data_IF_365495362926
#
_entry.id   IF_365495362926
#
_cell.length_a   1.000
_cell.length_b   1.000
_cell.length_c   1.000
_cell.angle_alpha   90.00
_cell.angle_beta   90.00
_cell.angle_gamma   90.00
#
_symmetry.space_group_name_H-M   'P 1'
#
loop_
_entity.id
_entity.type
_entity.pdbx_description
1 polymer ?
#
# COMPACT_ATOMS: atom_id res chain seq x y z
N UNK A 1 7.59 8.67 21.22
CA UNK A 1 7.10 8.42 20.27
C UNK A 1 7.81 7.51 19.45
N UNK A 2 7.62 6.09 18.62
CA UNK A 2 8.98 5.54 17.80
C UNK A 2 9.39 6.69 16.64
N UNK A 3 10.72 6.36 16.07
CA UNK A 3 11.18 6.65 15.34
C UNK A 3 10.92 6.12 13.48
N UNK A 4 10.28 7.10 12.86
CA UNK A 4 9.89 7.00 11.52
C UNK A 4 10.86 5.89 10.91
N UNK A 5 11.78 6.10 11.11
CA UNK A 5 12.50 4.48 10.01
C UNK A 5 12.69 3.10 11.08
N UNK A 6 11.90 3.30 12.18
CA UNK A 6 11.55 1.91 12.91
C UNK A 6 10.63 1.22 12.57
N UNK A 7 9.18 2.00 11.84
CA UNK A 7 8.13 2.03 11.37
C UNK A 7 8.23 1.51 9.92
N UNK A 8 9.04 2.56 9.18
CA UNK A 8 8.78 1.93 7.34
C UNK A 8 10.12 2.24 7.34
N UNK A 9 11.03 1.91 6.29
CA UNK A 9 12.38 2.29 5.71
C UNK A 9 12.47 1.54 4.21
N UNK A 10 13.34 2.60 3.70
CA UNK A 10 13.42 1.40 2.18
C UNK A 10 14.77 0.77 2.22
N UNK A 11 14.03 -0.22 1.58
CA UNK A 11 15.21 -1.91 0.81
C UNK A 11 15.20 -1.63 -0.41
N UNK A 12 16.12 -3.03 -0.56
CA UNK A 12 16.32 -3.00 -2.43
C UNK A 12 14.97 -3.46 -2.90
N UNK A 13 14.00 -4.06 -2.17
CA UNK A 13 12.92 -4.52 -2.42
C UNK A 13 11.47 -3.69 -2.27
N UNK A 14 11.37 -2.66 -1.37
CA UNK A 14 10.87 -1.86 -1.28
C UNK A 14 10.32 -1.50 0.16
N UNK A 15 9.58 -0.46 0.56
CA UNK A 15 9.69 0.35 1.95
C UNK A 15 8.77 -1.16 2.79
N UNK A 16 9.80 -1.58 4.01
CA UNK A 16 9.72 -2.29 5.02
C UNK A 16 9.10 -2.04 6.20
N UNK A 17 8.13 -2.62 7.06
CA UNK A 17 7.98 -2.46 8.16
C UNK A 17 7.96 -3.48 8.77
N UNK A 18 9.36 -3.22 9.77
CA UNK A 18 9.94 -4.40 10.80
C UNK A 18 8.57 -4.89 12.12
N UNK A 19 8.01 -4.08 12.33
CA UNK A 19 7.21 -4.74 13.56
C UNK A 19 6.24 -5.38 12.84
N UNK A 20 5.12 -4.78 12.05
CA UNK A 20 4.41 -5.68 11.19
C UNK A 20 5.16 -6.62 10.62
N UNK A 21 6.68 -6.92 10.10
CA UNK A 21 7.27 -8.04 9.06
C UNK A 21 6.58 -8.25 7.88
N UNK A 22 5.90 -6.62 6.85
CA UNK A 22 5.58 -6.53 6.17
C UNK A 22 6.22 -5.80 4.95
N UNK A 23 5.84 -5.55 3.79
CA UNK A 23 6.63 -4.65 2.54
C UNK A 23 5.18 -3.80 2.24
N UNK A 24 5.66 -2.64 1.75
CA UNK A 24 4.80 -1.92 0.58
C UNK A 24 5.49 -1.95 -0.79
N UNK A 25 4.19 -2.13 -1.57
CA UNK A 25 4.45 -2.60 -3.10
C UNK A 25 6.22 -2.97 -3.54
N UNK A 26 6.15 -3.76 -2.67
CA UNK A 26 7.70 -4.89 -3.32
C UNK A 26 7.63 -4.77 -4.44
N UNK A 27 9.41 -4.71 -4.93
CA UNK A 27 9.31 -4.64 -6.75
C UNK A 27 10.69 -5.91 -6.97
N UNK A 28 11.26 -6.10 -6.11
CA UNK A 28 12.46 -6.75 -6.23
C UNK A 28 12.46 -8.35 -6.03
N UNK A 29 11.32 -9.27 -6.48
CA UNK A 29 11.60 -10.15 -5.99
C UNK A 29 10.43 -10.37 -5.22
N UNK A 30 10.08 -11.74 -4.58
CA UNK A 30 9.03 -12.37 -4.03
C UNK A 30 8.93 -12.24 -2.39
N UNK A 31 8.59 -11.34 -1.77
CA UNK A 31 8.21 -11.18 -0.23
C UNK A 31 7.13 -12.50 0.39
N UNK A 32 6.49 -12.32 1.55
CA UNK A 32 5.87 -13.22 2.45
C UNK A 32 4.83 -12.51 2.34
N UNK A 33 4.82 -11.10 2.65
CA UNK A 33 3.68 -10.12 2.77
C UNK A 33 3.84 -9.17 2.61
N UNK A 34 2.37 -8.57 1.59
CA UNK A 34 2.78 -7.64 0.93
C UNK A 34 1.65 -6.47 1.21
N UNK A 35 1.45 -5.53 1.48
CA UNK A 35 0.63 -4.61 1.04
C UNK A 35 0.51 -3.87 -0.11
N UNK A 36 -0.17 -3.60 -1.21
CA UNK A 36 0.11 -2.99 -2.89
C UNK A 36 -1.01 -1.64 -2.88
N UNK A 37 -0.43 -1.01 -2.87
CA UNK A 37 -1.20 1.01 -3.19
C UNK A 37 -2.22 0.38 -4.61
N UNK A 38 -1.75 0.39 -5.49
CA UNK A 38 -2.45 -0.08 -6.98
C UNK A 38 -2.09 -1.01 -7.87
N UNK A 39 -2.92 -0.97 -8.66
CA UNK A 39 -2.27 -2.45 -9.89
C UNK A 39 -1.62 -1.80 -11.03
N UNK A 40 -0.80 -0.57 -10.98
CA UNK A 40 0.03 -0.78 -12.07
C UNK A 40 1.08 -1.52 -11.97
N UNK A 41 1.95 -2.16 -13.01
CA UNK A 41 2.70 -3.13 -12.74
C UNK A 41 4.35 -2.71 -11.87
N UNK A 42 4.72 -1.64 -12.12
CA UNK A 42 5.47 -1.02 -11.74
C UNK A 42 5.18 -1.07 -9.75
N UNK A 43 4.12 -1.14 -9.10
CA UNK A 43 3.78 -1.57 -7.88
C UNK A 43 3.33 -2.76 -7.47
N UNK A 44 2.49 -3.50 -8.21
CA UNK A 44 1.79 -4.61 -8.12
C UNK A 44 2.28 -5.63 -8.33
N UNK A 45 3.12 -6.39 -8.03
CA UNK A 45 3.92 -7.32 -8.69
C UNK A 45 3.82 -8.93 -8.16
N UNK A 46 3.25 -9.96 -8.60
CA UNK A 46 3.15 -11.08 -8.64
C UNK A 46 3.95 -12.25 -7.73
N UNK A 47 3.67 -13.28 -6.97
CA UNK A 47 4.80 -14.00 -6.90
C UNK A 47 5.07 -14.10 -5.36
N UNK A 48 4.44 -13.01 -4.47
CA UNK A 48 4.26 -12.84 -2.78
C UNK A 48 3.19 -13.57 -2.17
N UNK A 49 3.46 -14.18 -1.12
CA UNK A 49 2.94 -14.74 -0.04
C UNK A 49 1.07 -14.81 -0.03
N UNK A 50 1.27 -13.72 1.01
CA UNK A 50 0.13 -12.75 0.97
C UNK A 50 0.23 -11.46 0.30
N UNK A 51 -1.06 -10.82 -0.62
CA UNK A 51 -1.06 -9.39 -0.62
C UNK A 51 -2.18 -9.20 -0.32
N UNK A 52 -2.26 -7.93 0.03
CA UNK A 52 -3.17 -6.97 0.74
C UNK A 52 -3.44 -5.75 0.18
N UNK A 53 -4.79 -5.58 -0.43
CA UNK A 53 -4.43 -4.21 -1.25
C UNK A 53 -6.75 -4.45 -1.50
N UNK A 54 -7.11 -2.96 -1.86
CA UNK A 54 -8.20 -2.74 -2.23
C UNK A 54 -8.50 -3.87 -3.20
N UNK A 55 -9.82 -4.57 -3.34
CA UNK A 55 -10.49 -5.10 -3.93
C UNK A 55 -10.32 -5.08 -5.42
N UNK A 56 -11.18 -4.14 -5.72
CA UNK A 56 -10.07 -3.44 -7.70
C UNK A 56 -8.87 -3.86 -7.76
N UNK A 57 -7.82 -3.54 -6.85
CA UNK A 57 -6.73 -3.72 -7.18
C UNK A 57 -6.46 -5.47 -7.26
N UNK A 58 -6.79 -6.11 -6.44
CA UNK A 58 -6.62 -7.84 -6.70
C UNK A 58 -7.25 -7.72 -7.52
N UNK A 59 -8.38 -7.21 -8.37
CA UNK A 59 -8.87 -8.41 -9.38
C UNK A 59 -8.23 -7.21 -10.86
N UNK A 60 -7.27 -6.56 -11.05
CA UNK A 60 -6.10 -5.78 -11.65
C UNK A 60 -5.63 -6.60 -11.60
N UNK A 61 -4.79 -7.55 -10.08
CA UNK A 61 -3.76 -8.27 -10.48
C UNK A 61 -3.89 -9.39 -11.18
N UNK A 62 -4.96 -10.15 -10.48
CA UNK A 62 -6.01 -11.24 -11.20
C UNK A 62 -5.54 -11.09 -12.77
N UNK A 63 -6.31 -10.60 -13.30
CA UNK A 63 -6.29 -10.14 -14.89
C UNK A 63 -5.03 -10.05 -15.49
N UNK A 64 -3.92 -9.45 -14.76
CA UNK A 64 -2.68 -9.09 -15.49
C UNK A 64 -1.97 -11.00 -15.13
N UNK A 65 -2.18 -11.41 -13.47
CA UNK A 65 -1.20 -12.13 -13.85
C UNK A 65 -1.88 -13.74 -13.69
N UNK A 66 -3.19 -13.62 -13.45
CA UNK A 66 -3.94 -15.20 -13.29
C UNK A 66 -4.31 -15.30 -11.84
N UNK A 67 -5.10 -15.84 -11.63
CA UNK A 67 -6.07 -15.79 -10.43
C UNK A 67 -4.67 -16.70 -9.08
N UNK A 68 -4.04 -17.22 -9.56
CA UNK A 68 -2.47 -17.63 -8.50
C UNK A 68 -1.75 -16.70 -8.11
N UNK A 69 -1.97 -15.19 -8.58
CA UNK A 69 -0.85 -14.39 -8.16
C UNK A 69 0.19 -13.82 -6.80
N UNK A 70 -0.45 -14.44 -6.51
CA UNK A 70 -0.42 -14.54 -4.86
C UNK A 70 -1.06 -16.15 -3.97
N UNK A 71 -0.42 -16.67 -2.97
CA UNK A 71 -0.87 -17.94 -2.12
C UNK A 71 -2.21 -17.56 -1.61
N UNK A 72 -1.82 -16.38 -1.00
CA UNK A 72 -3.20 -15.80 -1.00
C UNK A 72 -3.36 -14.45 -0.42
N UNK A 73 -4.74 -13.74 -0.73
CA UNK A 73 -5.17 -12.69 -0.71
C UNK A 73 -6.49 -12.37 0.24
N UNK A 74 -5.71 -11.21 0.87
CA UNK A 74 -6.84 -10.23 1.84
C UNK A 74 -7.31 -9.10 0.88
N UNK A 75 -8.92 -8.65 0.97
CA UNK A 75 -9.44 -7.66 0.22
C UNK A 75 -9.43 -6.66 1.44
N UNK A 76 -9.40 -5.62 1.57
CA UNK A 76 -9.82 -4.30 2.45
C UNK A 76 -10.03 -3.10 1.75
N UNK A 77 -11.20 -2.83 2.20
CA UNK A 77 -12.22 -1.36 1.71
C UNK A 77 -11.37 -0.64 2.21
N UNK A 78 -11.82 0.89 1.51
CA UNK A 78 -11.29 2.10 2.06
C UNK A 78 -11.66 2.39 3.80
N UNK A 79 -10.71 2.74 4.67
CA UNK A 79 -11.10 3.01 5.54
C UNK A 79 -11.30 1.62 6.29
N UNK A 80 -11.59 0.53 5.81
CA UNK A 80 -11.38 -0.89 7.63
C UNK A 80 -10.12 -0.72 8.06
N UNK A 81 -9.86 -0.44 9.18
CA UNK A 81 -8.86 -1.06 9.95
C UNK A 81 -8.18 -2.33 9.95
N UNK A 82 -6.82 -2.94 10.03
CA UNK A 82 -6.88 -4.03 10.05
C UNK A 82 -5.15 -4.32 10.71
N UNK A 83 -5.01 -5.48 11.88
CA UNK A 83 -3.60 -4.96 12.29
C UNK A 83 -3.02 -6.49 11.63
N UNK A 84 -1.92 -5.86 11.52
CA UNK A 84 -0.92 -7.06 11.42
C UNK A 84 -0.11 -7.03 12.05
N UNK A 85 0.40 -8.36 13.31
CA UNK A 85 1.50 -8.39 13.84
C UNK A 85 1.60 -6.87 15.35
N UNK A 86 0.74 -6.54 15.32
CA UNK A 86 0.23 -5.15 16.68
C UNK A 86 0.00 -3.90 15.90
N UNK A 87 0.61 -3.76 14.25
CA UNK A 87 0.50 -2.57 13.47
C UNK A 87 -0.96 -2.64 12.92
N UNK A 88 -1.32 -1.59 13.04
CA UNK A 88 -2.62 -0.75 12.39
C UNK A 88 -2.55 -0.12 10.85
N UNK A 89 -3.02 -1.06 10.03
CA UNK A 89 -3.42 -0.49 8.34
C UNK A 89 -4.27 -0.54 8.00
N UNK A 90 -4.68 1.02 7.35
CA UNK A 90 -5.89 0.79 6.27
C UNK A 90 -5.58 1.53 5.18
N UNK A 91 -6.56 1.71 4.30
CA UNK A 91 -6.21 2.19 2.94
C UNK A 91 -7.20 3.49 3.01
N UNK A 92 -6.68 4.63 2.30
CA UNK A 92 -7.44 5.67 1.63
C UNK A 92 -7.42 6.48 0.28
N UNK A 93 -8.52 6.43 -0.49
CA UNK A 93 -8.34 6.75 -2.15
C UNK A 93 -6.97 7.82 -2.27
N UNK A 94 -6.64 7.25 -3.47
CA UNK A 94 -5.39 8.17 -3.79
C UNK A 94 -5.49 8.94 -5.06
N UNK A 95 -7.17 8.72 -5.39
CA UNK A 95 -7.46 9.20 -6.85
C UNK A 95 -6.58 8.74 -7.77
N UNK A 96 -5.62 7.96 -8.36
CA UNK A 96 -4.84 7.47 -9.44
C UNK A 96 -5.46 6.62 -10.27
N UNK A 97 -5.90 5.44 -10.27
CA UNK A 97 -6.58 4.71 -10.36
C UNK A 97 -7.61 4.15 -10.13
N UNK A 98 -8.72 3.38 -10.65
CA UNK A 98 -9.57 2.39 -9.38
C UNK A 98 -8.82 1.69 -8.50
N UNK A 99 -9.33 1.44 -7.37
CA UNK A 99 -8.58 0.75 -6.43
C UNK A 99 -7.75 1.47 -5.86
N UNK A 100 -7.06 2.67 -6.19
CA UNK A 100 -5.46 3.21 -5.83
C UNK A 100 -5.56 3.54 -4.59
N UNK A 101 -4.65 3.21 -3.72
CA UNK A 101 -4.50 3.69 -2.51
C UNK A 101 -3.47 4.28 -2.11
N UNK A 102 -3.56 5.00 -0.87
CA UNK A 102 -2.64 5.71 0.24
C UNK A 102 -3.07 4.69 1.14
N UNK A 103 -1.66 3.65 1.72
CA UNK A 103 -1.42 3.22 2.83
C UNK A 103 -1.24 3.60 3.93
N UNK A 104 -1.80 3.36 5.00
CA UNK A 104 -1.45 4.24 5.99
C UNK A 104 -0.79 2.84 7.41
N UNK A 105 0.31 3.48 8.28
CA UNK A 105 0.66 2.29 8.84
C UNK A 105 0.70 3.41 9.97
N UNK A 106 -0.13 2.29 11.00
CA UNK A 106 -0.01 3.22 12.63
C UNK A 106 0.73 2.56 14.05
N UNK A 107 1.48 2.81 14.41
CA UNK A 107 2.03 1.93 15.67
C UNK A 107 2.50 2.90 16.74
N UNK A 108 2.70 2.68 17.99
CA UNK A 108 3.12 3.17 19.05
C UNK A 108 3.18 4.73 19.10
N UNK A 109 1.77 5.08 18.72
CA UNK A 109 1.44 6.51 18.61
C UNK A 109 1.99 7.47 16.96
N UNK A 110 2.52 6.69 16.20
CA UNK A 110 3.14 7.57 14.92
C UNK A 110 2.33 7.12 13.99
N UNK A 111 1.74 7.70 13.30
CA UNK A 111 1.42 7.57 12.05
C UNK A 111 1.76 7.93 10.36
N UNK A 112 2.22 6.92 9.67
CA UNK A 112 2.90 7.25 8.54
C UNK A 112 2.09 6.65 7.20
N UNK A 113 1.45 7.70 6.14
CA UNK A 113 1.01 7.61 5.07
C UNK A 113 1.97 7.27 3.98
N UNK A 114 1.99 6.13 3.19
CA UNK A 114 2.51 6.00 1.70
C UNK A 114 1.62 6.17 0.70
N UNK A 115 1.82 7.46 -0.30
CA UNK A 115 0.38 7.74 -1.14
C UNK A 115 0.39 6.94 -2.27
N UNK A 116 1.85 6.17 -2.27
CA UNK A 116 2.22 5.47 -3.70
C UNK A 116 1.57 5.78 -4.91
N UNK A 117 0.87 5.89 -6.46
CA UNK A 117 0.68 7.04 -6.73
C UNK A 117 -0.06 7.37 -6.59
N UNK A 118 -0.41 8.95 -6.60
CA UNK A 118 -1.96 9.76 -6.19
C UNK A 118 -1.78 10.69 -7.40
N UNK A 119 -3.41 11.09 -7.71
CA UNK A 119 -4.23 12.08 -8.35
C UNK A 119 -4.87 13.18 -7.39
N UNK A 120 -4.72 14.37 -7.54
CA UNK A 120 -5.61 15.03 -6.51
C UNK A 120 -6.58 16.05 -7.84
N UNK A 121 -6.86 15.78 -9.04
CA UNK A 121 -7.66 16.39 -9.66
C UNK A 121 -8.92 14.89 -9.60
N UNK A 122 -9.60 16.10 -9.83
CA UNK A 122 -11.36 14.90 -9.65
C UNK A 122 -11.40 13.75 -11.07
N UNK A 123 -11.16 12.65 -11.04
CA UNK A 123 -11.07 11.93 -11.57
C UNK A 123 -12.78 11.03 -11.56
N UNK A 124 -13.57 10.99 -12.61
CA UNK A 124 -14.84 10.15 -12.39
C UNK A 124 -14.90 8.92 -12.57
N UNK A 125 -13.62 8.25 -12.91
CA UNK A 125 -13.16 6.79 -12.81
C UNK A 125 -12.97 6.11 -11.23
N UNK A 126 -12.70 6.84 -10.88
CA UNK A 126 -12.03 6.29 -9.28
C UNK A 126 -12.54 6.94 -8.04
N UNK A 127 -12.56 6.87 -7.19
CA UNK A 127 -12.44 7.80 -5.95
C UNK A 127 -11.90 8.87 -5.91
N UNK A 128 -12.09 10.06 -5.46
CA UNK A 128 -11.19 11.12 -5.30
C UNK A 128 -9.73 11.28 -3.96
N UNK A 129 -8.99 11.74 -4.43
CA UNK A 129 -8.13 11.62 -3.21
C UNK A 129 -8.79 12.08 -1.72
N UNK A 130 -8.09 11.30 -0.75
CA UNK A 130 -8.67 12.16 0.39
C UNK A 130 -7.69 12.22 1.32
N UNK A 131 -7.88 13.30 1.94
CA UNK A 131 -5.56 13.33 2.62
C UNK A 131 -6.67 12.99 4.26
N UNK A 132 -5.07 12.57 4.54
CA UNK A 132 -5.55 11.48 5.59
C UNK A 132 -5.24 12.61 6.78
N UNK A 133 -5.70 12.51 7.93
CA UNK A 133 -5.51 13.34 9.14
C UNK A 133 -4.79 12.85 10.18
N UNK A 134 -3.59 13.73 10.83
CA UNK A 134 -3.19 13.30 12.05
C UNK A 134 -1.75 13.00 11.59
N UNK A 135 -1.20 12.67 9.87
CA UNK A 135 -0.29 12.30 9.77
C UNK A 135 0.76 12.74 10.05
N UNK A 136 1.83 11.78 10.52
CA UNK A 136 2.97 12.71 11.14
C UNK A 136 3.97 12.35 10.08
N UNK A 137 4.28 11.39 9.22
CA UNK A 137 5.48 11.76 8.22
C UNK A 137 4.45 11.25 6.79
N UNK A 138 4.42 11.91 5.88
CA UNK A 138 4.40 11.38 4.30
C UNK A 138 5.15 11.25 3.77
N UNK A 139 4.94 9.77 2.98
CA UNK A 139 5.83 9.50 2.17
C UNK A 139 5.36 9.20 0.45
N UNK A 140 5.54 10.24 -0.31
CA UNK A 140 5.51 10.18 -1.36
C UNK A 140 5.96 10.06 -2.51
N UNK A 141 5.52 9.08 -3.56
CA UNK A 141 6.19 8.83 -4.50
C UNK A 141 6.25 10.06 -5.77
N UNK A 142 7.37 10.19 -5.80
CA UNK A 142 8.04 11.08 -6.43
C UNK A 142 8.01 10.51 -7.81
N UNK A 143 7.85 10.32 -8.80
CA UNK A 143 7.77 9.95 -10.23
C UNK A 143 8.60 10.72 -11.29
N UNK A 144 8.32 12.02 -10.87
CA UNK A 144 9.85 12.79 -11.63
C UNK A 144 10.76 13.34 -10.96
N UNK A 145 11.06 12.69 -9.92
CA UNK A 145 12.63 13.08 -9.34
C UNK A 145 13.56 13.71 -10.39
N UNK A 146 12.50 13.74 -10.52
CA UNK A 146 13.31 13.92 -10.65
C UNK A 146 14.67 13.97 -11.04
#
# INVERSE_FOLDING_TARGET
MLRPDLLLHPTPKGLYCPPGDFYLDPVRGAVDRAVISHGHSDHARGGHGKVLAHPHTLSIMAARYGDSFAKQTQAVEYGEAIEINGVTVWLSPAGHILGSSQIVVEHKGLRMVFTGDYKRRWDPTCPQFEPVENTHVFISEATFGL
#
